data_IF_024532820462
#
_entry.id   IF_024532820462
#
_cell.length_a   1.000
_cell.length_b   1.000
_cell.length_c   1.000
_cell.angle_alpha   90.00
_cell.angle_beta   90.00
_cell.angle_gamma   90.00
#
_symmetry.space_group_name_H-M   'P 1'
#
loop_
_entity.id
_entity.type
_entity.pdbx_description
1 polymer ?
#
# COMPACT_ATOMS: atom_id res chain seq x y z
N UNK A 1 1.66 50.75 -55.31
CA UNK A 1 0.49 50.23 -53.83
C UNK A 1 0.87 49.70 -52.71
N UNK A 2 0.96 50.36 -51.72
CA UNK A 2 -0.23 50.56 -50.71
C UNK A 2 -0.48 49.43 -50.25
N UNK A 3 -0.77 48.51 -49.00
CA UNK A 3 -0.23 49.13 -47.95
C UNK A 3 -0.39 48.58 -46.24
N UNK A 4 0.93 48.59 -45.33
CA UNK A 4 0.20 48.58 -44.10
C UNK A 4 0.05 47.22 -43.25
N UNK A 5 0.59 47.08 -42.16
CA UNK A 5 0.94 46.25 -41.04
C UNK A 5 -0.58 45.79 -40.41
N UNK A 6 -0.53 44.78 -39.41
CA UNK A 6 -1.04 44.81 -38.25
C UNK A 6 -0.26 44.03 -37.10
N UNK A 7 -0.55 44.00 -35.88
CA UNK A 7 0.48 43.22 -35.12
C UNK A 7 -0.24 42.89 -34.01
N UNK A 8 -0.36 41.93 -33.49
CA UNK A 8 -1.23 41.79 -31.79
C UNK A 8 -2.53 40.86 -31.87
N UNK A 9 -3.34 40.63 -30.96
CA UNK A 9 -2.40 40.04 -29.73
C UNK A 9 -2.45 38.10 -29.85
N UNK A 10 -1.54 37.98 -28.72
CA UNK A 10 -1.78 36.36 -28.17
C UNK A 10 -2.52 36.55 -26.54
N UNK A 11 -3.61 35.55 -26.67
CA UNK A 11 -4.46 35.97 -25.86
C UNK A 11 -3.96 35.14 -24.53
N UNK A 12 -3.31 35.29 -23.66
CA UNK A 12 -3.19 34.84 -21.98
C UNK A 12 -4.35 34.38 -21.84
N UNK A 13 -4.79 33.11 -20.55
CA UNK A 13 -5.90 33.14 -19.61
C UNK A 13 -5.33 33.55 -18.87
N UNK A 14 -6.12 34.60 -18.27
CA UNK A 14 -5.82 35.62 -16.97
C UNK A 14 -6.54 34.66 -15.74
N UNK A 15 -5.36 34.03 -15.03
CA UNK A 15 -6.04 33.62 -13.72
C UNK A 15 -6.40 34.93 -12.70
N UNK A 16 -7.68 34.71 -12.36
CA UNK A 16 -8.40 35.89 -11.37
C UNK A 16 -8.04 34.74 -9.96
N UNK A 17 -6.65 35.39 -9.33
CA UNK A 17 -6.77 35.03 -7.81
C UNK A 17 -7.78 36.37 -7.26
N UNK A 18 -8.62 36.04 -7.06
CA UNK A 18 -9.90 37.04 -5.54
C UNK A 18 -9.87 35.97 -4.50
N UNK A 19 -8.98 35.97 -3.50
CA UNK A 19 -9.50 35.58 -2.05
C UNK A 19 -8.90 36.98 -1.28
N UNK A 20 -9.67 37.33 -0.73
CA UNK A 20 -8.87 38.57 0.26
C UNK A 20 -9.38 38.03 2.06
N UNK A 21 -8.50 38.18 2.80
CA UNK A 21 -8.42 37.50 3.88
C UNK A 21 -9.62 38.29 4.53
N UNK A 22 -10.15 37.16 5.83
CA UNK A 22 -11.47 37.26 6.66
C UNK A 22 -10.65 36.89 8.20
N UNK A 23 -10.39 37.23 8.99
CA UNK A 23 -10.56 36.46 10.65
C UNK A 23 -12.27 36.99 11.56
N UNK A 24 -11.91 35.70 12.06
CA UNK A 24 -12.91 36.31 13.30
C UNK A 24 -12.49 36.76 14.52
N UNK A 25 -12.63 37.86 15.35
CA UNK A 25 -12.15 38.14 16.41
C UNK A 25 -13.26 37.39 17.29
N UNK A 26 -12.23 37.04 18.34
CA UNK A 26 -12.70 36.16 19.22
C UNK A 26 -12.12 36.68 21.02
N UNK A 27 -12.88 37.92 21.17
CA UNK A 27 -11.93 38.45 22.98
C UNK A 27 -12.11 37.15 24.36
N UNK A 28 -11.07 37.33 24.75
CA UNK A 28 -11.23 36.96 26.02
C UNK A 28 -9.38 37.32 26.71
N UNK A 29 -9.81 38.17 27.56
CA UNK A 29 -8.67 39.01 28.33
C UNK A 29 -8.11 37.65 29.31
N UNK A 30 -6.67 37.87 29.28
CA UNK A 30 -5.42 37.92 30.32
C UNK A 30 -6.59 37.58 31.91
N UNK A 31 -5.48 36.60 32.95
CA UNK A 31 -4.80 36.56 34.09
C UNK A 31 -4.62 35.66 34.77
N UNK A 32 -2.95 36.09 34.80
CA UNK A 32 -2.62 35.35 36.05
C UNK A 32 -2.02 33.94 36.73
N UNK A 33 -1.31 33.90 36.50
CA UNK A 33 -0.18 32.86 37.72
C UNK A 33 -0.20 31.24 37.89
N UNK A 34 1.04 30.75 38.50
CA UNK A 34 0.85 29.33 37.83
C UNK A 34 1.34 28.50 39.55
N UNK A 35 1.20 26.99 39.67
CA UNK A 35 1.42 26.49 40.47
C UNK A 35 3.00 26.18 40.34
N UNK A 36 4.00 26.34 40.79
CA UNK A 36 4.92 26.86 41.84
C UNK A 36 5.94 25.06 41.81
N UNK A 37 6.96 25.80 41.33
CA UNK A 37 7.97 25.07 41.73
C UNK A 37 8.57 24.89 43.25
N UNK A 38 8.50 23.61 43.09
CA UNK A 38 9.08 23.22 44.76
C UNK A 38 10.47 22.90 45.16
N UNK A 39 11.57 23.96 45.41
CA UNK A 39 13.02 23.68 45.93
C UNK A 39 12.83 23.97 47.30
N UNK A 40 13.34 23.04 48.14
CA UNK A 40 13.70 23.22 49.33
C UNK A 40 14.81 21.96 49.42
N UNK A 41 16.33 22.19 50.13
CA UNK A 41 17.28 20.97 50.36
C UNK A 41 16.53 20.54 51.69
N UNK A 42 17.39 19.39 51.81
CA UNK A 42 18.21 19.04 52.30
C UNK A 42 19.30 17.43 52.87
N UNK A 43 20.63 17.65 52.70
CA UNK A 43 21.40 16.68 52.64
C UNK A 43 21.14 15.86 54.14
N UNK A 44 21.18 14.19 53.65
CA UNK A 44 22.29 13.65 54.76
C UNK A 44 23.04 12.50 53.92
N UNK A 45 24.00 13.19 54.27
CA UNK A 45 25.38 12.07 53.77
C UNK A 45 25.61 11.16 55.18
N UNK A 46 25.23 9.69 54.79
CA UNK A 46 26.16 8.71 55.67
C UNK A 46 27.13 7.91 55.25
N UNK A 47 28.48 7.91 55.25
CA UNK A 47 29.39 6.93 55.14
C UNK A 47 29.06 5.76 55.74
N UNK A 48 29.25 4.15 55.32
CA UNK A 48 30.34 3.49 55.53
C UNK A 48 29.77 2.21 55.46
N UNK A 49 30.97 1.95 54.19
CA UNK A 49 31.82 0.29 54.05
C UNK A 49 31.29 -1.01 55.09
N UNK A 50 30.38 -1.84 54.29
CA UNK A 50 31.32 -3.23 54.60
C UNK A 50 30.96 -4.44 53.85
N UNK A 51 32.31 -5.07 53.28
CA UNK A 51 32.58 -6.39 53.03
C UNK A 51 31.41 -6.90 51.69
N UNK A 52 31.96 -6.87 50.59
CA UNK A 52 32.53 -8.62 50.34
C UNK A 52 31.47 -9.58 50.28
N UNK A 53 30.72 -10.21 49.00
CA UNK A 53 30.74 -11.29 48.59
C UNK A 53 30.69 -11.43 46.84
N UNK A 54 31.19 -11.60 46.61
CA UNK A 54 31.22 -11.97 44.85
C UNK A 54 30.36 -13.32 45.07
N UNK A 55 29.58 -13.69 44.72
CA UNK A 55 28.58 -14.95 44.14
C UNK A 55 28.56 -14.12 42.73
N UNK A 56 29.23 -14.68 41.93
CA UNK A 56 28.66 -15.15 40.50
C UNK A 56 28.11 -16.39 40.40
N UNK A 57 26.94 -16.79 40.73
CA UNK A 57 25.95 -17.87 39.99
C UNK A 57 25.35 -17.22 38.90
N UNK A 58 25.70 -18.47 38.11
CA UNK A 58 25.78 -18.28 36.47
C UNK A 58 23.71 -17.78 36.52
N UNK A 59 23.15 -17.12 36.67
CA UNK A 59 21.72 -16.73 36.59
C UNK A 59 21.16 -17.00 35.03
N UNK A 60 20.41 -18.38 34.96
CA UNK A 60 19.82 -18.86 33.64
C UNK A 60 18.90 -18.30 33.30
N UNK A 61 19.12 -17.34 31.91
CA UNK A 61 18.22 -16.14 31.97
C UNK A 61 16.80 -17.01 31.27
N UNK A 62 15.88 -17.58 31.93
CA UNK A 62 14.96 -17.99 31.64
C UNK A 62 13.73 -17.74 32.62
N UNK A 63 12.24 -17.98 32.57
CA UNK A 63 11.15 -17.80 32.71
C UNK A 63 10.87 -16.53 33.59
N UNK A 64 10.32 -15.26 32.78
CA UNK A 64 9.57 -14.13 33.44
C UNK A 64 9.18 -13.80 32.32
N UNK A 65 7.92 -14.18 31.62
CA UNK A 65 6.31 -14.09 32.41
C UNK A 65 5.70 -15.24 31.48
N UNK A 66 5.15 -16.18 32.04
CA UNK A 66 3.83 -16.63 32.16
C UNK A 66 2.72 -16.83 32.95
N UNK A 67 2.59 -15.38 33.45
CA UNK A 67 1.06 -15.08 33.63
C UNK A 67 0.15 -15.56 32.66
N UNK A 68 -0.56 -16.13 32.40
CA UNK A 68 -1.35 -17.17 30.61
C UNK A 68 -1.44 -16.25 29.71
N UNK A 69 -0.81 -14.69 29.87
CA UNK A 69 -0.75 -13.69 28.60
C UNK A 69 0.01 -14.45 27.82
N UNK A 70 -0.28 -14.53 26.61
CA UNK A 70 0.53 -14.64 25.22
C UNK A 70 1.80 -13.54 24.66
N UNK A 71 2.34 -14.09 25.04
CA UNK A 71 3.67 -13.34 24.67
C UNK A 71 3.49 -12.06 24.02
N UNK A 72 4.12 -10.74 23.76
CA UNK A 72 3.62 -9.34 22.44
C UNK A 72 3.96 -9.86 21.16
N UNK A 73 4.79 -10.83 20.66
CA UNK A 73 4.45 -11.27 19.57
C UNK A 73 3.57 -12.32 19.51
N UNK A 74 2.48 -13.22 19.92
CA UNK A 74 1.75 -14.40 19.96
C UNK A 74 0.96 -13.19 20.22
N UNK A 75 0.61 -12.53 20.62
CA UNK A 75 -0.68 -11.10 21.23
C UNK A 75 -0.64 -10.73 19.69
N UNK A 76 0.38 -10.09 18.85
CA UNK A 76 0.30 -8.91 17.38
C UNK A 76 0.20 -10.49 16.57
N UNK A 77 0.35 -11.45 16.52
CA UNK A 77 -0.11 -12.82 15.69
C UNK A 77 -1.22 -12.88 15.86
N UNK A 78 -2.45 -13.14 17.09
CA UNK A 78 -3.62 -13.09 17.07
C UNK A 78 -4.07 -12.10 16.50
N UNK A 79 -4.21 -10.71 16.86
CA UNK A 79 -4.17 -9.48 16.10
C UNK A 79 -3.94 -9.19 14.44
N UNK A 80 -3.71 -10.45 13.82
CA UNK A 80 -3.07 -9.76 12.55
C UNK A 80 -4.23 -11.24 12.03
N UNK A 81 -4.40 -11.89 12.57
CA UNK A 81 -5.41 -13.40 11.90
C UNK A 81 -7.42 -12.51 12.33
N UNK A 82 -7.47 -12.21 13.18
CA UNK A 82 -8.31 -11.34 13.50
C UNK A 82 -8.83 -10.24 12.95
N UNK A 83 -7.53 -9.42 11.69
CA UNK A 83 -7.97 -8.36 11.35
C UNK A 83 -7.62 -8.53 9.75
N UNK A 84 -7.35 -9.99 8.99
CA UNK A 84 -6.92 -10.68 8.27
C UNK A 84 -7.88 -10.58 6.98
N UNK A 85 -9.18 -10.17 7.50
CA UNK A 85 -9.95 -9.61 5.95
C UNK A 85 -10.26 -8.70 5.74
N UNK A 86 -9.45 -7.37 6.50
CA UNK A 86 -8.57 -6.13 5.67
C UNK A 86 -7.98 -6.47 4.99
N UNK A 87 -7.10 -7.23 5.16
CA UNK A 87 -5.43 -7.62 4.52
C UNK A 87 -5.94 -8.08 2.92
N UNK A 88 -7.26 -9.14 3.02
CA UNK A 88 -7.77 -10.00 1.95
C UNK A 88 -8.42 -9.32 0.76
N UNK A 89 -9.39 -8.02 2.08
CA UNK A 89 -9.90 -7.10 0.81
C UNK A 89 -9.32 -6.95 -0.35
N UNK A 90 -8.63 -5.86 -0.59
CA UNK A 90 -7.88 -5.71 -1.71
C UNK A 90 -7.99 -6.55 -2.95
N UNK A 91 -7.29 -7.99 -2.30
CA UNK A 91 -7.30 -9.41 -3.18
C UNK A 91 -8.17 -8.99 -4.00
N UNK A 92 -9.49 -9.59 -2.76
CA UNK A 92 -11.01 -10.03 -3.15
C UNK A 92 -11.97 -9.15 -4.01
N UNK A 93 -11.68 -8.07 -3.78
CA UNK A 93 -11.88 -6.57 -4.95
C UNK A 93 -11.14 -6.60 -6.33
N UNK A 94 -9.95 -7.14 -5.97
CA UNK A 94 -9.15 -7.11 -7.69
C UNK A 94 -9.91 -8.62 -8.44
N UNK A 95 -10.17 -9.59 -7.86
CA UNK A 95 -10.69 -10.84 -8.26
C UNK A 95 -12.11 -10.42 -8.93
N UNK A 96 -12.79 -10.03 -7.90
CA UNK A 96 -14.44 -9.60 -8.52
C UNK A 96 -14.04 -8.60 -9.98
N UNK A 97 -13.05 -7.81 -9.97
CA UNK A 97 -13.26 -6.67 -10.91
C UNK A 97 -12.54 -7.49 -11.64
N UNK A 98 -12.07 -8.72 -11.90
CA UNK A 98 -11.26 -9.54 -13.06
C UNK A 98 -12.42 -10.18 -13.38
N UNK A 99 -13.25 -10.88 -12.85
CA UNK A 99 -14.43 -11.84 -12.66
C UNK A 99 -15.22 -10.89 -14.07
N UNK A 100 -15.58 -9.68 -13.17
CA UNK A 100 -16.67 -8.64 -14.55
C UNK A 100 -16.05 -8.56 -15.32
N UNK A 101 -14.59 -8.44 -15.85
CA UNK A 101 -14.10 -8.22 -17.10
C UNK A 101 -14.08 -9.06 -18.05
N UNK A 102 -14.26 -10.37 -17.38
CA UNK A 102 -14.08 -11.89 -18.04
C UNK A 102 -15.19 -12.21 -18.48
N UNK A 103 -16.80 -11.84 -17.85
CA UNK A 103 -17.71 -11.97 -18.06
C UNK A 103 -18.38 -10.72 -19.13
N UNK A 104 -17.98 -9.72 -18.93
CA UNK A 104 -17.79 -8.74 -20.10
C UNK A 104 -17.64 -9.02 -21.25
N UNK A 105 -16.30 -9.69 -21.43
CA UNK A 105 -16.01 -10.40 -22.91
C UNK A 105 -16.73 -11.25 -23.34
N UNK A 106 -17.71 -11.81 -23.25
CA UNK A 106 -18.40 -13.15 -23.66
C UNK A 106 -19.82 -12.31 -24.22
N UNK A 107 -19.91 -11.09 -24.63
CA UNK A 107 -20.43 -10.18 -25.19
C UNK A 107 -20.64 -10.60 -26.63
N UNK A 108 -22.17 -10.62 -27.02
CA UNK A 108 -22.22 -10.89 -28.58
C UNK A 108 -22.44 -9.67 -29.33
N UNK A 109 -22.41 -8.68 -28.54
CA UNK A 109 -22.38 -7.01 -29.87
C UNK A 109 -20.96 -6.45 -30.31
N UNK A 110 -20.99 -5.68 -31.40
CA UNK A 110 -19.52 -5.24 -31.17
C UNK A 110 -18.86 -4.48 -30.13
N UNK A 111 -17.78 -4.41 -30.00
CA UNK A 111 -17.11 -3.59 -29.24
C UNK A 111 -16.38 -2.18 -29.68
N UNK A 112 -17.44 -1.42 -28.80
CA UNK A 112 -17.10 0.23 -28.58
C UNK A 112 -15.46 0.25 -28.52
N UNK A 113 -15.12 1.49 -28.66
CA UNK A 113 -14.21 2.00 -27.95
C UNK A 113 -13.83 2.87 -26.48
N UNK A 114 -15.43 2.64 -26.14
CA UNK A 114 -15.82 3.20 -24.48
C UNK A 114 -15.90 1.44 -23.71
N UNK A 115 -16.28 0.60 -24.82
CA UNK A 115 -15.99 -1.03 -23.74
C UNK A 115 -15.23 -1.43 -23.68
N UNK A 116 -13.59 -0.89 -25.15
CA UNK A 116 -12.97 -1.10 -24.53
C UNK A 116 -11.81 -0.21 -23.25
N UNK A 117 -12.23 1.15 -23.81
CA UNK A 117 -11.63 1.96 -22.28
C UNK A 117 -12.08 1.55 -20.65
N UNK A 118 -13.22 0.74 -20.60
CA UNK A 118 -14.29 0.80 -19.44
C UNK A 118 -12.89 -0.91 -19.10
N UNK A 119 -13.10 -1.34 -20.13
CA UNK A 119 -11.99 -2.79 -19.84
C UNK A 119 -10.64 -2.35 -19.47
N UNK A 120 -9.77 -1.88 -20.12
CA UNK A 120 -8.41 -1.10 -19.84
C UNK A 120 -8.50 -0.67 -18.68
N UNK A 121 -9.52 0.39 -18.21
CA UNK A 121 -9.45 1.00 -16.79
C UNK A 121 -9.93 -0.23 -15.66
N UNK A 122 -10.68 -1.12 -15.95
CA UNK A 122 -10.92 -2.08 -14.85
C UNK A 122 -9.46 -3.30 -14.84
N UNK A 123 -8.83 -3.20 -15.65
CA UNK A 123 -7.25 -4.06 -15.59
C UNK A 123 -6.70 -3.11 -15.06
N UNK A 124 -6.38 -1.90 -14.83
CA UNK A 124 -5.77 -0.97 -14.69
C UNK A 124 -6.08 -1.26 -12.76
N UNK A 125 -7.38 -0.62 -12.60
CA UNK A 125 -7.61 -0.47 -11.28
C UNK A 125 -7.41 -1.96 -10.48
N UNK A 126 -7.71 -3.42 -10.96
CA UNK A 126 -7.44 -4.59 -10.71
C UNK A 126 -6.32 -4.86 -10.33
N UNK A 127 -5.14 -4.28 -10.98
CA UNK A 127 -4.19 -4.11 -10.47
C UNK A 127 -3.29 -3.55 -9.19
N UNK A 128 -4.13 -2.85 -8.47
CA UNK A 128 -3.88 -2.00 -7.21
C UNK A 128 -2.58 -1.35 -7.02
N UNK A 129 -2.27 -0.73 -7.98
CA UNK A 129 -0.71 -0.04 -8.49
C UNK A 129 0.15 -0.54 -8.77
N UNK A 130 0.16 -2.52 -8.82
CA UNK A 130 1.40 -3.16 -8.77
C UNK A 130 1.85 -3.30 -10.39
N UNK A 131 1.23 -2.50 -11.10
CA UNK A 131 1.50 -2.25 -12.96
C UNK A 131 2.70 -1.21 -12.83
N UNK A 132 3.84 -1.96 -13.34
CA UNK A 132 5.13 -0.70 -14.24
C UNK A 132 4.56 0.38 -14.85
N UNK A 133 4.46 1.31 -14.39
CA UNK A 133 3.85 2.38 -15.66
C UNK A 133 4.70 2.27 -17.22
N UNK A 134 4.67 2.61 -18.17
CA UNK A 134 5.64 2.67 -19.08
C UNK A 134 6.22 4.13 -18.80
N UNK A 135 7.25 4.15 -18.88
CA UNK A 135 8.60 5.32 -18.55
C UNK A 135 8.51 6.31 -19.14
N UNK A 136 8.10 7.37 -19.15
CA UNK A 136 8.89 8.34 -19.41
C UNK A 136 9.57 9.25 -18.45
N UNK A 137 10.92 9.26 -18.53
CA UNK A 137 12.36 9.30 -18.44
C UNK A 137 12.24 10.26 -16.76
N UNK A 138 11.33 11.20 -16.40
CA UNK A 138 11.66 11.99 -15.53
C UNK A 138 10.48 11.89 -13.96
N UNK A 139 9.60 11.23 -14.40
CA UNK A 139 8.41 10.46 -13.12
C UNK A 139 9.30 9.39 -12.50
N UNK A 140 10.41 8.72 -12.96
CA UNK A 140 11.34 7.56 -12.60
C UNK A 140 12.16 7.88 -11.73
N UNK A 141 12.39 9.20 -11.73
CA UNK A 141 13.49 9.47 -10.76
C UNK A 141 12.67 9.72 -9.03
N UNK A 142 11.61 10.38 -9.73
CA UNK A 142 10.57 10.66 -8.44
C UNK A 142 10.20 9.34 -7.74
N UNK A 143 9.80 8.36 -8.16
CA UNK A 143 8.91 6.66 -7.80
C UNK A 143 10.51 6.31 -7.01
N UNK A 144 11.73 6.61 -7.56
CA UNK A 144 12.95 5.59 -6.56
C UNK A 144 12.55 6.51 -5.29
N UNK A 145 11.86 7.86 -5.20
CA UNK A 145 11.28 8.21 -3.56
C UNK A 145 10.72 7.44 -3.10
N UNK A 146 11.12 6.40 -2.00
CA UNK A 146 10.30 5.57 -1.12
C UNK A 146 8.96 5.32 -0.82
N UNK A 147 8.45 6.07 -1.42
CA UNK A 147 7.11 5.15 -1.89
C UNK A 147 6.99 3.95 -2.63
N UNK A 148 6.60 2.87 -1.97
CA UNK A 148 6.39 1.41 -2.62
C UNK A 148 4.74 1.95 -3.08
N UNK A 149 4.00 1.98 -4.24
CA UNK A 149 2.75 2.10 -4.59
C UNK A 149 1.86 1.01 -4.94
N UNK A 150 2.77 -0.59 -5.08
CA UNK A 150 2.23 -1.50 -5.06
C UNK A 150 1.11 -1.58 -3.90
N UNK A 151 -0.18 -1.91 -3.63
CA UNK A 151 -0.85 -2.11 -2.82
C UNK A 151 -0.82 -3.57 -2.08
N UNK A 152 -0.18 -4.82 -3.21
CA UNK A 152 -0.30 -5.83 -2.86
C UNK A 152 0.95 -6.26 -2.15
N UNK A 153 1.61 -5.31 -2.45
CA UNK A 153 3.16 -5.71 -1.99
C UNK A 153 2.94 -5.05 -0.10
N UNK A 154 2.35 -3.86 0.03
CA UNK A 154 1.86 -3.33 1.47
C UNK A 154 1.35 -4.43 1.73
N UNK A 155 0.35 -5.38 1.73
CA UNK A 155 -0.52 -6.71 1.86
C UNK A 155 0.91 -7.74 2.51
N UNK A 156 1.50 -8.15 1.71
CA UNK A 156 2.58 -9.27 1.92
C UNK A 156 3.48 -8.67 3.16
N UNK A 157 4.07 -7.24 3.11
CA UNK A 157 4.39 -6.88 3.95
C UNK A 157 4.32 -6.46 5.38
N UNK A 158 2.81 -6.43 5.33
CA UNK A 158 2.03 -6.66 6.44
C UNK A 158 1.86 -8.11 7.15
N UNK A 159 1.78 -8.66 6.26
CA UNK A 159 1.42 -10.16 6.66
C UNK A 159 2.69 -11.06 7.07
N UNK A 160 4.04 -10.92 6.28
CA UNK A 160 4.68 -11.55 6.90
C UNK A 160 5.72 -10.78 8.16
N UNK A 161 5.11 -9.72 8.58
CA UNK A 161 5.66 -8.24 9.52
C UNK A 161 6.55 -9.06 10.69
N UNK A 162 5.60 -10.25 11.02
CA UNK A 162 6.53 -11.19 12.05
C UNK A 162 7.33 -12.03 11.92
N UNK A 163 7.54 -12.49 10.34
CA UNK A 163 8.29 -13.23 9.98
C UNK A 163 9.85 -12.89 9.79
N UNK A 164 10.77 -13.75 9.81
CA UNK A 164 12.27 -13.52 9.67
C UNK A 164 12.22 -13.23 8.24
N UNK A 165 13.09 -12.18 7.67
CA UNK A 165 13.80 -11.72 6.77
C UNK A 165 14.30 -13.03 5.52
N UNK A 166 14.25 -14.64 6.22
CA UNK A 166 14.55 -15.53 5.47
C UNK A 166 13.48 -16.50 5.28
N UNK A 167 12.25 -16.21 6.11
CA UNK A 167 11.21 -17.05 5.95
C UNK A 167 10.98 -17.61 5.18
N UNK A 168 10.82 -19.22 5.00
CA UNK A 168 10.38 -19.98 3.55
C UNK A 168 9.06 -18.89 2.59
N UNK A 169 8.01 -18.77 3.55
CA UNK A 169 6.51 -18.28 3.47
C UNK A 169 6.54 -16.95 2.88
N UNK A 170 7.07 -15.77 4.01
CA UNK A 170 7.85 -14.62 3.24
C UNK A 170 8.31 -14.81 1.73
N UNK A 171 9.18 -15.27 1.71
CA UNK A 171 9.79 -15.52 0.37
C UNK A 171 8.89 -16.05 -0.89
N UNK A 172 8.39 -17.03 -0.36
CA UNK A 172 7.10 -17.56 -1.56
C UNK A 172 5.95 -16.81 -1.92
N UNK A 173 5.48 -15.83 -0.82
CA UNK A 173 4.37 -14.94 -1.42
C UNK A 173 4.73 -13.54 -1.69
N UNK A 174 6.62 -13.24 -1.92
CA UNK A 174 7.36 -12.52 -2.85
C UNK A 174 7.51 -12.64 -3.76
N UNK A 175 7.63 -14.00 -4.42
CA UNK A 175 7.59 -14.26 -5.49
C UNK A 175 6.72 -14.75 -6.23
N UNK A 176 5.36 -14.66 -5.62
CA UNK A 176 3.39 -14.79 -6.17
C UNK A 176 3.91 -14.11 -6.74
N UNK A 177 3.98 -12.49 -5.71
CA UNK A 177 3.60 -11.22 -5.83
C UNK A 177 4.28 -11.04 -7.23
N UNK A 178 5.52 -11.13 -7.75
CA UNK A 178 6.16 -10.92 -8.40
C UNK A 178 5.54 -11.29 -9.91
N UNK A 179 5.08 -12.57 -9.92
CA UNK A 179 4.19 -13.37 -10.65
C UNK A 179 3.54 -12.74 -11.12
N UNK A 180 2.07 -12.80 -10.21
CA UNK A 180 1.07 -11.61 -9.84
C UNK A 180 1.61 -10.20 -10.97
N UNK A 181 2.56 -9.52 -10.35
CA UNK A 181 2.62 -8.39 -11.25
C UNK A 181 2.93 -8.55 -12.52
N UNK A 182 3.56 -9.48 -13.17
CA UNK A 182 4.00 -9.80 -14.19
C UNK A 182 2.63 -10.20 -15.10
N UNK A 183 1.92 -11.10 -14.61
CA UNK A 183 0.81 -11.43 -15.08
C UNK A 183 0.01 -10.01 -15.22
N UNK A 184 -0.58 -9.00 -14.70
CA UNK A 184 -1.20 -8.00 -14.75
C UNK A 184 -0.65 -6.97 -15.96
N UNK A 185 0.78 -6.94 -15.76
CA UNK A 185 1.57 -6.03 -16.77
C UNK A 185 1.09 -6.71 -17.76
N UNK A 186 1.35 -8.23 -18.65
CA UNK A 186 1.15 -8.90 -19.31
C UNK A 186 -0.59 -8.74 -20.45
N UNK A 187 -1.01 -8.58 -19.15
CA UNK A 187 -2.91 -8.51 -19.56
C UNK A 187 -2.78 -7.38 -20.01
N UNK A 188 -2.56 -6.06 -19.69
CA UNK A 188 -2.47 -4.86 -19.68
C UNK A 188 -2.03 -4.69 -21.65
N UNK A 189 -0.91 -4.92 -21.53
CA UNK A 189 0.09 -5.18 -22.82
C UNK A 189 -0.63 -5.94 -23.60
N UNK A 190 -1.39 -6.93 -23.21
CA UNK A 190 -2.26 -7.73 -24.49
C UNK A 190 -3.88 -7.15 -24.59
N UNK A 191 -4.22 -6.19 -23.68
CA UNK A 191 -5.38 -5.52 -24.05
C UNK A 191 -5.21 -4.60 -24.88
N UNK A 192 -4.35 -3.57 -24.86
CA UNK A 192 -3.63 -2.73 -25.44
C UNK A 192 -3.71 -3.16 -26.81
N UNK A 193 -3.38 -4.16 -27.53
CA UNK A 193 -2.65 -4.63 -28.43
C UNK A 193 -3.72 -5.44 -29.12
N UNK A 194 -4.90 -6.01 -28.74
CA UNK A 194 -5.60 -6.13 -29.58
C UNK A 194 -6.95 -6.07 -30.33
N UNK A 195 -7.46 -6.57 -30.99
CA UNK A 195 -8.74 -6.08 -31.28
C UNK A 195 -10.14 -6.59 -31.20
N UNK A 196 -10.66 -6.23 -30.36
CA UNK A 196 -11.84 -7.11 -29.40
C UNK A 196 -13.29 -6.95 -30.29
N UNK A 197 -13.14 -7.11 -31.63
CA UNK A 197 -14.38 -7.08 -32.64
C UNK A 197 -13.77 -8.95 -32.93
N UNK A 198 -12.29 -9.15 -32.60
CA UNK A 198 -11.35 -10.75 -33.41
C UNK A 198 -12.32 -11.36 -32.47
N UNK A 199 -12.61 -12.52 -32.47
CA UNK A 199 -13.11 -13.78 -31.14
C UNK A 199 -11.72 -14.28 -30.44
N UNK A 200 -10.99 -14.51 -31.77
CA UNK A 200 -9.40 -14.95 -31.15
C UNK A 200 -8.79 -14.02 -30.04
N UNK A 201 -8.62 -13.01 -30.30
CA UNK A 201 -8.33 -12.09 -29.27
C UNK A 201 -8.80 -12.15 -28.22
N UNK A 202 -10.19 -11.62 -28.11
CA UNK A 202 -11.33 -12.20 -27.31
C UNK A 202 -11.06 -12.94 -26.25
N UNK A 203 -10.88 -14.15 -26.91
CA UNK A 203 -10.29 -15.74 -25.95
C UNK A 203 -8.91 -15.32 -25.60
N UNK A 204 -8.12 -14.70 -26.37
CA UNK A 204 -6.86 -14.79 -25.89
C UNK A 204 -6.56 -13.72 -24.47
N UNK A 205 -7.39 -12.90 -24.72
CA UNK A 205 -7.66 -12.04 -23.02
C UNK A 205 -8.36 -12.23 -22.38
N UNK A 206 -9.41 -13.19 -22.52
CA UNK A 206 -10.07 -14.14 -21.49
C UNK A 206 -9.00 -15.11 -20.77
N UNK A 207 -8.47 -15.97 -21.09
CA UNK A 207 -7.61 -16.73 -20.71
C UNK A 207 -6.48 -15.91 -20.10
N UNK A 208 -6.09 -15.17 -20.55
CA UNK A 208 -4.99 -14.19 -19.65
C UNK A 208 -5.67 -13.97 -18.06
N UNK A 209 -7.29 -13.49 -18.40
CA UNK A 209 -7.65 -13.11 -17.11
C UNK A 209 -7.73 -14.35 -16.37
N UNK A 210 -8.03 -15.14 -16.96
CA UNK A 210 -8.50 -16.35 -15.69
C UNK A 210 -7.31 -16.88 -15.33
N UNK A 211 -5.66 -16.85 -16.11
CA UNK A 211 -4.34 -16.93 -15.59
C UNK A 211 -4.17 -16.18 -14.29
N UNK A 212 -4.58 -14.19 -14.37
CA UNK A 212 -4.61 -13.45 -13.69
C UNK A 212 -5.28 -13.52 -12.11
N UNK A 213 -6.09 -14.18 -12.21
CA UNK A 213 -7.27 -14.79 -11.34
C UNK A 213 -6.39 -16.09 -10.66
N UNK A 214 -5.64 -16.77 -11.46
CA UNK A 214 -5.10 -17.42 -10.76
C UNK A 214 -3.91 -17.63 -9.86
N UNK A 215 -2.96 -16.41 -10.32
CA UNK A 215 -1.45 -15.57 -9.95
C UNK A 215 -2.38 -15.43 -8.45
N UNK A 216 -3.91 -14.38 -8.53
CA UNK A 216 -4.51 -14.06 -7.21
C UNK A 216 -5.33 -15.05 -6.59
N UNK A 217 -5.09 -16.12 -6.67
CA UNK A 217 -5.56 -17.37 -5.51
C UNK A 217 -4.07 -17.96 -5.12
N UNK A 218 -3.33 -18.42 -5.78
CA UNK A 218 -2.24 -18.04 -5.17
C UNK A 218 -1.31 -17.13 -4.20
N UNK A 219 -1.65 -16.01 -4.75
CA UNK A 219 -1.60 -14.75 -3.77
C UNK A 219 -1.97 -14.94 -2.11
N UNK A 220 -3.29 -14.86 -2.56
CA UNK A 220 -3.92 -15.19 -1.67
C UNK A 220 -3.88 -15.81 -0.06
N UNK A 221 -3.56 -16.84 -0.66
CA UNK A 221 -2.99 -18.12 -0.51
C UNK A 221 -1.71 -17.74 0.47
N UNK A 222 -0.96 -17.27 -0.34
CA UNK A 222 0.44 -16.85 0.50
C UNK A 222 1.03 -16.03 1.45
N UNK A 223 -0.53 -15.14 1.25
CA UNK A 223 -1.05 -14.13 2.07
C UNK A 223 -1.26 -14.60 3.53
N UNK A 224 -2.17 -15.72 3.29
CA UNK A 224 -2.92 -16.30 4.15
C UNK A 224 -1.59 -17.29 4.75
N UNK A 225 -1.09 -17.93 4.77
CA UNK A 225 -0.16 -18.62 4.99
C UNK A 225 1.43 -17.92 5.82
N UNK A 226 1.36 -16.88 5.12
CA UNK A 226 2.10 -15.78 6.28
C UNK A 226 1.70 -15.25 7.53
N UNK A 227 0.23 -15.87 7.63
CA UNK A 227 -0.80 -15.31 8.69
C UNK A 227 -1.04 -16.07 9.81
N UNK A 228 -1.01 -17.94 8.97
CA UNK A 228 -1.72 -18.76 9.83
C UNK A 228 -2.54 -18.98 9.82
N UNK A 229 -3.52 -18.77 8.51
CA UNK A 229 -4.88 -19.09 8.78
C UNK A 229 -5.31 -19.98 7.06
#
# INVERSE_FOLDING_TARGET
MLAMASLIPISQPLFTSNTKPQTPIATAQTSDLPPRILSRRDTILFSSAASLFLSLSPTNPAYAFSLGISGPKEWLKDQKKKSSRFLLAPIDASREALRSAYLSLDKESEYTDKDLENLQNLFKTSARDCVPKERSSLVDFQSKTGVEVCTFKLVVKNAASLLDDKDPLKLEAENILNDLVRSFGSLIVLTNGSDMNLPSDRKKIADAVMEAISYLDKFEKGVKDCLEI
#
